data_IF_671645081113
#
_entry.id   IF_671645081113
#
_cell.length_a   1.000
_cell.length_b   1.000
_cell.length_c   1.000
_cell.angle_alpha   90.00
_cell.angle_beta   90.00
_cell.angle_gamma   90.00
#
_symmetry.space_group_name_H-M   'P 1'
#
loop_
_entity.id
_entity.type
_entity.pdbx_description
1 polymer ?
#
# COMPACT_ATOMS: atom_id res chain seq x y z
N UNK A 1 13.14 4.52 -25.22
CA UNK A 1 12.59 3.63 -23.94
C UNK A 1 11.60 2.65 -24.22
N UNK A 2 12.10 1.13 -24.10
CA UNK A 2 11.08 0.19 -24.48
C UNK A 2 9.51 0.42 -23.99
N UNK A 3 8.45 -0.07 -25.43
CA UNK A 3 7.53 0.03 -25.24
C UNK A 3 6.48 -0.66 -24.44
N UNK A 4 7.25 -1.92 -23.81
CA UNK A 4 7.20 -2.71 -23.01
C UNK A 4 6.73 -2.47 -21.41
N UNK A 5 7.91 -1.55 -21.23
CA UNK A 5 8.05 -0.71 -20.01
C UNK A 5 7.52 0.48 -19.90
N UNK A 6 7.16 1.09 -20.91
CA UNK A 6 5.90 2.51 -21.36
C UNK A 6 4.26 2.01 -20.83
N UNK A 7 4.09 0.62 -21.12
CA UNK A 7 2.63 -0.22 -20.94
C UNK A 7 2.66 -0.53 -19.82
N UNK A 8 3.73 -1.13 -19.05
CA UNK A 8 3.85 -1.89 -17.71
C UNK A 8 3.87 -0.31 -16.60
N UNK A 9 4.59 0.80 -16.92
CA UNK A 9 4.38 2.16 -16.09
C UNK A 9 2.72 2.04 -16.31
N UNK A 10 2.50 2.30 -17.11
CA UNK A 10 1.27 2.99 -17.51
C UNK A 10 -0.02 2.54 -16.28
N UNK A 11 -0.27 1.07 -16.90
CA UNK A 11 -1.31 0.08 -16.62
C UNK A 11 -1.33 -0.08 -14.85
N UNK A 12 0.49 -0.30 -14.35
CA UNK A 12 0.57 -0.70 -13.19
C UNK A 12 -0.12 0.69 -12.51
N UNK A 13 0.10 1.93 -13.05
CA UNK A 13 -0.34 3.16 -12.29
C UNK A 13 -1.88 3.17 -11.63
N UNK A 14 -2.38 2.69 -13.20
CA UNK A 14 -3.99 2.96 -13.02
C UNK A 14 -4.43 1.47 -12.40
N UNK A 15 -4.01 0.52 -11.91
CA UNK A 15 -4.36 -0.28 -11.63
C UNK A 15 -4.28 -0.10 -10.18
N UNK A 16 -3.01 0.60 -9.60
CA UNK A 16 -2.57 1.14 -8.34
C UNK A 16 -3.92 2.04 -7.87
N UNK A 17 -4.19 3.04 -8.86
CA UNK A 17 -4.79 4.02 -8.24
C UNK A 17 -6.47 3.35 -7.86
N UNK A 18 -6.75 2.68 -9.06
CA UNK A 18 -8.15 1.94 -8.73
C UNK A 18 -8.01 0.43 -8.12
N UNK A 19 -6.93 0.32 -7.10
CA UNK A 19 -6.67 -0.64 -6.03
C UNK A 19 -7.41 -0.16 -4.82
N UNK A 20 -6.47 1.38 -4.60
CA UNK A 20 -6.20 1.97 -3.43
C UNK A 20 -7.68 1.99 -3.22
N UNK A 21 -8.39 3.24 -4.70
CA UNK A 21 -9.73 3.47 -4.24
C UNK A 21 -10.68 3.12 -3.74
N UNK A 22 -10.65 1.21 -3.99
CA UNK A 22 -11.58 0.32 -3.74
C UNK A 22 -11.06 -0.56 -2.60
N UNK A 23 -9.78 -0.22 -1.91
CA UNK A 23 -9.38 -0.32 -0.49
C UNK A 23 -9.82 0.85 0.27
N UNK A 24 -9.93 1.67 0.16
CA UNK A 24 -10.31 3.01 1.14
C UNK A 24 -12.02 2.71 1.26
N UNK A 25 -13.05 2.57 -0.08
CA UNK A 25 -14.31 2.26 -0.15
C UNK A 25 -14.44 0.99 0.32
N UNK A 26 -13.85 0.28 0.47
CA UNK A 26 -14.33 -0.75 1.15
C UNK A 26 -13.99 -0.69 2.68
N UNK A 27 -13.23 -0.14 2.77
CA UNK A 27 -12.81 -0.02 4.70
C UNK A 27 -13.69 0.70 5.21
N UNK A 28 -13.82 2.22 4.54
CA UNK A 28 -15.09 2.77 5.34
C UNK A 28 -16.18 2.23 5.09
N UNK A 29 -16.70 1.67 3.56
CA UNK A 29 -18.44 0.69 3.69
C UNK A 29 -18.13 -0.20 5.16
N UNK A 30 -16.70 -0.87 5.31
CA UNK A 30 -17.35 -1.87 6.17
C UNK A 30 -17.35 -1.33 7.85
N UNK A 31 -16.44 -0.41 8.20
CA UNK A 31 -16.93 0.40 9.24
C UNK A 31 -18.11 1.04 9.71
N UNK A 32 -19.05 1.35 8.12
CA UNK A 32 -20.27 2.24 8.57
C UNK A 32 -21.11 1.00 9.10
N UNK A 33 -20.77 -0.88 8.31
CA UNK A 33 -21.58 -1.18 8.00
C UNK A 33 -21.75 -2.39 9.03
N UNK A 34 -20.55 -2.52 9.80
CA UNK A 34 -19.95 -3.83 10.42
C UNK A 34 -19.20 -2.96 11.71
N UNK A 35 -20.21 -2.08 12.09
CA UNK A 35 -19.59 -0.90 13.30
C UNK A 35 -18.83 -1.86 14.22
N UNK A 36 -17.37 -1.66 14.91
CA UNK A 36 -17.21 -2.52 16.10
C UNK A 36 -16.80 -1.54 17.28
N UNK A 37 -17.70 -2.31 17.85
CA UNK A 37 -17.79 -1.35 19.37
C UNK A 37 -17.29 -2.53 20.86
N UNK A 38 -16.96 -1.40 21.68
CA UNK A 38 -16.05 -2.48 22.75
C UNK A 38 -15.49 -3.32 22.64
N UNK A 39 -14.11 -3.13 22.33
CA UNK A 39 -13.31 -4.91 21.79
C UNK A 39 -12.10 -4.99 23.26
N UNK A 40 -11.85 -5.75 23.77
CA UNK A 40 -11.02 -6.21 25.21
C UNK A 40 -10.40 -7.61 24.66
N UNK A 41 -11.33 -8.80 24.11
CA UNK A 41 -10.88 -9.69 23.73
C UNK A 41 -11.55 -10.42 22.38
N UNK A 42 -11.15 -11.69 22.29
CA UNK A 42 -11.27 -12.17 20.57
C UNK A 42 -13.12 -12.49 20.91
N UNK A 43 -13.57 -13.25 21.58
CA UNK A 43 -14.88 -13.42 21.70
C UNK A 43 -16.15 -12.62 21.71
N UNK A 44 -15.69 -11.18 22.30
CA UNK A 44 -16.65 -9.88 21.84
C UNK A 44 -16.36 -9.66 20.66
N UNK A 45 -14.56 -9.59 19.74
CA UNK A 45 -15.09 -9.17 18.03
C UNK A 45 -15.48 -10.62 17.51
N UNK A 46 -15.54 -11.54 17.96
CA UNK A 46 -16.20 -12.83 16.54
C UNK A 46 -17.66 -12.53 16.91
N UNK A 47 -18.05 -12.37 17.73
CA UNK A 47 -19.44 -11.98 18.00
C UNK A 47 -20.24 -10.63 16.82
N UNK A 48 -19.06 -9.88 16.54
CA UNK A 48 -19.19 -8.54 15.85
C UNK A 48 -18.64 -8.77 14.47
N UNK A 49 -18.30 -9.99 14.05
CA UNK A 49 -17.54 -10.35 12.97
C UNK A 49 -18.42 -10.62 12.15
N UNK A 50 -18.31 -9.94 11.01
CA UNK A 50 -18.48 -10.27 9.48
C UNK A 50 -17.76 -10.48 8.30
N UNK A 51 -17.55 -11.95 7.97
CA UNK A 51 -16.90 -12.31 6.69
C UNK A 51 -16.75 -11.38 5.37
N UNK A 52 -17.82 -9.96 5.26
CA UNK A 52 -17.47 -8.88 4.94
C UNK A 52 -16.56 -7.66 4.79
N UNK A 53 -16.14 -7.87 6.22
CA UNK A 53 -14.76 -6.95 6.88
C UNK A 53 -13.69 -7.33 6.05
N UNK A 54 -13.64 -8.89 5.41
CA UNK A 54 -12.22 -9.20 5.00
C UNK A 54 -12.26 -9.01 3.50
N UNK A 55 -13.56 -7.96 2.61
CA UNK A 55 -13.06 -7.26 1.58
C UNK A 55 -12.09 -7.17 0.87
N UNK A 56 -11.80 -5.75 1.67
CA UNK A 56 -10.92 -4.83 1.41
C UNK A 56 -9.52 -5.44 1.35
N UNK A 57 -9.03 -6.57 1.70
CA UNK A 57 -7.85 -7.21 2.54
C UNK A 57 -7.60 -7.90 0.90
N UNK A 58 -8.73 -8.15 -0.26
CA UNK A 58 -8.05 -8.88 -1.42
C UNK A 58 -8.15 -8.15 -2.19
N UNK A 59 -8.43 -7.02 -2.96
CA UNK A 59 -7.56 -5.62 -3.58
C UNK A 59 -6.16 -5.45 -3.12
N UNK A 60 -6.05 -5.60 -1.59
CA UNK A 60 -4.69 -5.05 -0.76
C UNK A 60 -3.80 -5.92 -0.99
N UNK A 61 -4.40 -7.62 -1.22
CA UNK A 61 -3.27 -8.25 -1.86
C UNK A 61 -3.03 -8.24 -2.52
N UNK A 62 -3.41 -7.76 -4.14
CA UNK A 62 -3.17 -7.83 -5.48
C UNK A 62 -2.34 -6.44 -5.65
N UNK A 63 -2.67 -5.59 -4.71
CA UNK A 63 -1.63 -4.10 -4.51
C UNK A 63 -0.75 -4.53 -4.48
N UNK A 64 -0.06 -5.92 -3.34
CA UNK A 64 1.48 -5.64 -3.26
C UNK A 64 2.14 -5.92 -4.33
N UNK A 65 2.08 -6.97 -5.18
CA UNK A 65 2.86 -7.52 -6.64
C UNK A 65 2.42 -6.16 -7.58
N UNK A 66 1.29 -5.81 -7.97
CA UNK A 66 1.49 -4.08 -8.60
C UNK A 66 2.03 -3.61 -8.79
N UNK A 67 2.22 -3.01 -7.26
CA UNK A 67 3.36 -2.52 -6.97
C UNK A 67 5.00 -2.49 -6.96
N UNK A 68 5.33 -3.61 -7.03
CA UNK A 68 6.73 -4.44 -8.09
C UNK A 68 6.44 -3.90 -9.40
N UNK A 69 5.62 -4.23 -10.09
CA UNK A 69 5.94 -3.97 -11.39
C UNK A 69 5.39 -2.50 -11.70
N UNK A 70 5.24 -2.15 -10.43
CA UNK A 70 4.95 -0.23 -10.91
C UNK A 70 6.59 -0.23 -10.86
N UNK A 71 7.25 -0.30 -9.61
CA UNK A 71 8.74 0.41 -9.28
C UNK A 71 9.72 -0.42 -10.22
N UNK A 72 9.90 -1.67 -10.58
CA UNK A 72 10.34 -2.54 -11.90
C UNK A 72 10.50 -1.37 -13.05
N UNK A 73 9.45 -1.05 -13.47
CA UNK A 73 9.13 -0.40 -14.82
C UNK A 73 9.58 1.14 -14.44
N UNK A 74 9.26 1.89 -13.30
CA UNK A 74 9.82 2.89 -12.95
C UNK A 74 11.76 3.02 -12.84
N UNK A 75 11.89 1.87 -12.37
CA UNK A 75 13.47 1.46 -12.25
C UNK A 75 14.31 1.57 -14.04
N UNK A 76 13.53 0.67 -14.73
CA UNK A 76 13.78 0.66 -16.08
C UNK A 76 13.86 2.12 -16.63
N UNK A 77 13.05 2.60 -16.55
CA UNK A 77 12.26 4.10 -17.13
C UNK A 77 13.84 5.11 -16.81
N UNK A 78 14.73 5.07 -15.44
CA UNK A 78 15.61 5.90 -14.99
C UNK A 78 16.46 6.22 -15.52
N UNK A 79 17.17 7.32 -15.71
CA UNK A 79 18.55 7.70 -16.34
C UNK A 79 19.35 7.06 -15.77
N UNK A 80 20.67 6.80 -16.56
CA UNK A 80 21.64 5.73 -16.16
C UNK A 80 22.26 6.58 -14.78
N UNK A 81 22.36 7.36 -14.50
CA UNK A 81 22.99 8.55 -13.15
C UNK A 81 22.02 8.24 -12.27
N UNK A 82 20.85 8.00 -12.36
CA UNK A 82 19.72 7.54 -11.05
C UNK A 82 19.56 5.84 -11.22
N UNK A 83 20.14 5.28 -11.96
CA UNK A 83 19.79 3.78 -11.91
C UNK A 83 19.82 3.04 -10.75
N UNK A 84 20.93 3.80 -9.81
CA UNK A 84 21.14 2.69 -8.54
C UNK A 84 20.04 2.93 -7.73
N UNK A 85 18.86 4.17 -7.78
CA UNK A 85 18.08 4.64 -6.77
C UNK A 85 17.03 4.33 -7.27
N UNK A 86 16.71 4.24 -8.38
CA UNK A 86 15.60 3.32 -8.66
C UNK A 86 15.78 1.50 -8.55
N UNK A 87 17.31 1.03 -8.85
CA UNK A 87 17.05 -0.30 -8.24
C UNK A 87 17.06 -0.28 -6.62
N UNK A 88 17.81 0.26 -6.18
CA UNK A 88 17.33 0.71 -4.75
C UNK A 88 15.83 0.38 -4.11
N UNK A 89 14.77 1.51 -4.96
CA UNK A 89 13.78 1.27 -4.99
C UNK A 89 12.50 0.63 -4.91
N UNK A 90 12.91 -0.41 -6.21
CA UNK A 90 12.65 -1.37 -6.51
C UNK A 90 12.88 -2.41 -5.23
N UNK A 91 14.23 -3.05 -5.04
CA UNK A 91 14.43 -3.53 -3.76
C UNK A 91 13.88 -3.73 -2.64
N UNK A 92 13.47 -2.32 -2.29
CA UNK A 92 12.69 -2.08 -1.67
C UNK A 92 10.95 -2.89 -1.39
N UNK A 93 10.69 -2.16 -2.85
CA UNK A 93 9.36 -2.82 -3.12
C UNK A 93 9.07 -4.28 -2.96
N UNK A 94 10.14 -5.03 -3.59
CA UNK A 94 10.30 -6.93 -3.39
C UNK A 94 9.75 -6.60 -1.92
N UNK A 95 10.73 -6.62 -1.27
CA UNK A 95 10.50 -6.42 0.91
C UNK A 95 8.64 -5.90 0.89
N UNK A 96 8.59 -5.04 0.21
CA UNK A 96 7.35 -3.95 0.99
C UNK A 96 6.14 -5.40 0.45
N UNK A 97 6.57 -5.82 -0.73
CA UNK A 97 5.06 -6.72 -1.40
C UNK A 97 5.43 -8.09 -0.77
N UNK A 98 6.47 -8.95 -0.04
CA UNK A 98 6.56 -9.95 0.43
C UNK A 98 5.43 -9.95 2.26
N UNK A 99 5.80 -8.74 2.59
CA UNK A 99 5.32 -8.68 4.04
C UNK A 99 3.56 -8.54 3.60
N UNK A 100 3.62 -7.48 2.85
CA UNK A 100 2.19 -7.02 2.56
C UNK A 100 1.59 -8.25 2.23
N UNK A 101 1.88 -8.94 1.42
CA UNK A 101 1.08 -10.32 1.12
C UNK A 101 0.76 -11.49 1.94
N UNK A 102 1.91 -11.35 3.12
CA UNK A 102 1.84 -12.08 3.98
C UNK A 102 0.19 -11.59 5.18
N UNK A 103 0.83 -10.71 5.64
CA UNK A 103 -0.09 -9.50 6.43
C UNK A 103 -1.66 -9.93 6.12
N UNK A 104 -1.70 -9.78 4.49
CA UNK A 104 -3.15 -9.40 3.68
C UNK A 104 -3.64 -11.15 3.99
N UNK A 105 -3.05 -12.47 3.51
CA UNK A 105 -3.26 -13.41 3.62
C UNK A 105 -3.60 -14.04 4.73
N UNK A 106 -2.70 -13.38 5.59
CA UNK A 106 -3.35 -13.79 7.43
C UNK A 106 -4.93 -13.71 8.03
N UNK A 107 -4.75 -11.93 7.23
CA UNK A 107 -6.47 -12.10 7.49
C UNK A 107 -7.64 -12.65 6.58
N UNK A 108 -7.66 -12.73 5.31
CA UNK A 108 -8.00 -13.76 4.61
C UNK A 108 -8.42 -15.36 4.86
N UNK A 109 -6.86 -16.02 5.40
CA UNK A 109 -7.33 -17.07 6.01
C UNK A 109 -7.17 -17.68 7.22
N UNK A 110 -5.85 -16.98 8.31
CA UNK A 110 -5.80 -17.48 9.42
C UNK A 110 -6.97 -17.14 10.06
N UNK A 111 -7.11 -15.68 9.93
CA UNK A 111 -8.47 -14.60 11.05
C UNK A 111 -9.46 -14.98 10.84
N UNK A 112 -9.63 -14.95 9.48
CA UNK A 112 -11.10 -15.47 8.83
C UNK A 112 -11.91 -16.66 9.82
N UNK A 113 -10.80 -17.89 8.93
CA UNK A 113 -10.69 -18.81 9.30
C UNK A 113 -11.19 -19.54 11.00
N UNK A 114 -10.27 -18.83 11.57
CA UNK A 114 -10.50 -19.03 12.86
C UNK A 114 -11.29 -18.28 13.60
N UNK A 115 -12.00 -16.92 13.21
CA UNK A 115 -13.26 -16.69 14.00
C UNK A 115 -14.29 -18.26 13.47
N UNK A 116 -14.56 -18.05 12.42
CA UNK A 116 -15.75 -19.33 11.57
C UNK A 116 -15.35 -20.55 12.23
N UNK A 117 -14.37 -21.06 12.28
CA UNK A 117 -14.28 -22.26 13.65
C UNK A 117 -14.57 -22.08 15.27
N UNK A 118 -14.55 -20.98 15.19
CA UNK A 118 -14.25 -20.51 16.78
C UNK A 118 -12.74 -20.98 17.66
N UNK A 119 -12.30 -21.11 16.88
CA UNK A 119 -11.00 -21.47 17.08
C UNK A 119 -10.07 -19.99 17.34
N UNK A 120 -10.42 -19.36 19.05
CA UNK A 120 -9.88 -18.28 19.65
C UNK A 120 -8.37 -18.14 20.08
N UNK A 121 -8.07 -19.16 20.47
CA UNK A 121 -6.40 -19.30 21.11
C UNK A 121 -5.45 -18.59 20.11
N UNK A 122 -4.95 -17.52 20.58
CA UNK A 122 -3.78 -16.42 20.27
C UNK A 122 -3.96 -15.83 18.54
N UNK A 123 -5.53 -16.14 18.44
CA UNK A 123 -5.89 -15.29 17.37
C UNK A 123 -5.98 -13.86 16.96
N UNK A 124 -6.16 -13.24 18.47
CA UNK A 124 -6.07 -12.00 19.23
C UNK A 124 -5.11 -11.14 18.43
N UNK A 125 -3.71 -12.18 18.41
CA UNK A 125 -2.60 -11.53 18.32
C UNK A 125 -2.27 -10.91 16.49
N UNK A 126 -3.24 -11.47 15.60
CA UNK A 126 -3.40 -11.34 14.75
C UNK A 126 -4.99 -10.54 13.79
N UNK A 127 -5.10 -10.02 14.92
CA UNK A 127 -6.65 -9.28 14.39
C UNK A 127 -6.65 -7.66 14.03
N UNK A 128 -7.22 -7.11 13.63
CA UNK A 128 -7.33 -5.51 13.48
C UNK A 128 -7.61 -4.91 14.37
N UNK A 129 -8.64 -4.92 15.42
CA UNK A 129 -8.99 -4.37 16.41
C UNK A 129 -7.72 -4.23 17.81
N UNK A 130 -7.19 -5.41 17.54
CA UNK A 130 -5.78 -5.54 18.68
C UNK A 130 -4.98 -4.40 18.36
N UNK A 131 -4.66 -3.10 18.60
CA UNK A 131 -3.55 -2.13 18.33
C UNK A 131 -2.57 -2.73 18.29
N UNK A 132 -1.78 -3.84 19.07
CA UNK A 132 -0.30 -4.27 19.71
C UNK A 132 -0.10 -5.55 18.97
N UNK A 133 -1.23 -6.22 17.99
CA UNK A 133 -1.09 -6.93 16.93
C UNK A 133 0.07 -7.30 15.93
N UNK A 134 0.43 -8.59 15.07
CA UNK A 134 1.23 -8.27 14.07
C UNK A 134 0.82 -8.09 12.94
N UNK A 135 -0.50 -7.67 13.19
CA UNK A 135 -1.30 -7.16 11.94
C UNK A 135 -0.57 -6.04 11.93
N UNK A 136 -0.47 -5.33 13.13
CA UNK A 136 -0.17 -3.47 12.53
C UNK A 136 1.13 -3.71 12.74
N UNK A 137 1.84 -4.21 13.41
CA UNK A 137 3.41 -4.43 13.10
C UNK A 137 3.66 -4.87 11.64
N UNK A 138 3.33 -5.88 11.03
CA UNK A 138 3.21 -6.00 9.79
C UNK A 138 3.11 -4.83 8.32
N UNK A 139 1.81 -4.10 9.07
CA UNK A 139 1.14 -2.90 8.17
C UNK A 139 2.45 -2.47 8.66
N UNK A 140 3.04 -1.90 9.44
CA UNK A 140 3.98 -0.96 9.51
C UNK A 140 5.33 -0.92 9.10
N UNK A 141 5.70 -2.11 8.72
CA UNK A 141 6.97 -2.34 8.43
C UNK A 141 6.56 -2.54 6.77
N UNK A 142 5.71 -3.02 6.06
CA UNK A 142 5.40 -3.01 4.79
C UNK A 142 5.19 -1.73 4.00
N UNK A 143 4.68 -1.05 4.80
CA UNK A 143 4.24 1.00 4.42
C UNK A 143 5.60 1.63 4.59
N UNK A 144 6.12 1.31 5.55
CA UNK A 144 7.80 2.03 5.99
C UNK A 144 8.50 1.54 4.64
N UNK A 145 8.42 0.22 3.83
CA UNK A 145 9.19 0.20 3.02
C UNK A 145 8.92 0.38 1.73
N UNK A 146 7.36 0.16 1.63
CA UNK A 146 6.74 1.13 0.45
C UNK A 146 7.14 2.99 0.60
N UNK A 147 7.01 3.43 1.63
CA UNK A 147 7.93 4.88 1.92
C UNK A 147 9.55 4.84 1.53
N UNK A 148 10.19 3.99 2.27
CA UNK A 148 11.74 3.39 1.29
C UNK A 148 11.55 3.51 -0.44
N UNK A 149 10.91 2.81 -0.62
CA UNK A 149 10.67 2.61 -2.26
C UNK A 149 10.28 4.15 -2.97
N UNK A 150 9.35 4.45 -2.72
CA UNK A 150 8.70 5.45 -3.18
C UNK A 150 9.80 7.18 -2.82
N UNK A 151 10.75 6.88 -2.07
CA UNK A 151 11.87 8.01 -1.62
C UNK A 151 12.79 7.86 -2.35
N UNK A 152 12.72 6.53 -3.05
CA UNK A 152 14.54 5.94 -3.95
C UNK A 152 13.63 6.35 -4.88
N UNK A 153 12.63 6.12 -5.34
CA UNK A 153 12.33 6.51 -6.93
C UNK A 153 12.38 7.89 -6.90
N UNK A 154 11.83 9.02 -5.90
CA UNK A 154 11.74 10.13 -6.48
C UNK A 154 12.70 10.65 -7.50
N UNK A 155 13.95 10.77 -6.99
CA UNK A 155 14.84 10.99 -7.68
C UNK A 155 15.16 10.79 -9.33
N UNK A 156 14.63 9.95 -10.07
CA UNK A 156 14.48 9.42 -10.56
C UNK A 156 13.32 10.24 -12.20
N UNK A 157 12.71 11.04 -11.59
CA UNK A 157 11.71 12.01 -12.07
C UNK A 157 12.34 13.18 -11.60
N UNK A 158 12.65 13.82 -13.46
CA UNK A 158 13.34 15.07 -13.58
C UNK A 158 12.21 16.45 -12.70
N UNK A 159 13.13 17.11 -12.30
CA UNK A 159 12.74 18.00 -11.18
C UNK A 159 11.88 19.30 -11.42
N UNK A 160 12.10 19.82 -12.76
CA UNK A 160 11.95 20.57 -14.08
C UNK A 160 10.38 20.31 -14.27
N UNK A 161 9.99 19.30 -15.17
CA UNK A 161 9.02 18.59 -15.51
C UNK A 161 7.87 17.64 -14.34
N UNK A 162 8.08 17.42 -13.87
CA UNK A 162 7.82 16.48 -12.78
C UNK A 162 7.88 16.41 -11.64
N UNK A 163 7.81 17.93 -10.68
CA UNK A 163 7.77 18.71 -9.90
C UNK A 163 6.59 18.20 -9.10
N UNK A 164 5.34 17.71 -9.14
CA UNK A 164 4.25 17.49 -8.58
C UNK A 164 4.29 16.00 -8.07
N UNK A 165 4.76 15.04 -9.26
CA UNK A 165 5.15 13.43 -8.75
C UNK A 165 6.34 13.52 -7.82
N UNK A 166 6.94 13.88 -7.57
CA UNK A 166 8.11 14.18 -7.31
C UNK A 166 7.68 14.70 -5.36
N UNK A 167 7.16 15.52 -5.60
CA UNK A 167 6.92 16.17 -4.23
C UNK A 167 5.39 15.19 -3.43
N UNK A 168 4.37 14.59 -4.55
CA UNK A 168 3.83 13.02 -3.79
C UNK A 168 4.50 11.96 -3.73
N UNK A 169 5.65 12.23 -4.05
CA UNK A 169 6.53 10.48 -4.13
C UNK A 169 7.05 10.81 -2.66
N UNK A 170 7.28 12.41 -2.08
CA UNK A 170 8.22 12.27 -0.94
C UNK A 170 7.01 12.41 0.48
N UNK A 171 6.53 12.70 -0.12
CA UNK A 171 5.17 12.79 0.89
C UNK A 171 4.59 11.75 1.31
N UNK A 172 4.17 10.41 0.20
CA UNK A 172 3.75 8.94 0.43
C UNK A 172 5.03 8.65 1.39
N UNK A 173 6.58 9.14 0.90
CA UNK A 173 7.25 8.26 1.33
C UNK A 173 7.37 8.87 3.29
N UNK A 174 7.57 9.91 3.53
CA UNK A 174 7.33 10.36 4.58
C UNK A 174 6.53 9.83 5.42
N UNK A 175 5.01 9.93 4.69
CA UNK A 175 4.15 9.07 5.43
C UNK A 175 4.33 7.97 6.14
N UNK A 176 4.45 6.92 4.81
CA UNK A 176 4.84 5.37 5.48
C UNK A 176 6.07 5.29 6.17
N UNK A 177 7.00 6.30 6.22
CA UNK A 177 7.90 6.35 7.60
C UNK A 177 6.84 6.85 8.82
N UNK A 178 6.63 7.91 8.71
CA UNK A 178 5.83 8.26 9.77
C UNK A 178 5.02 7.18 10.48
N UNK A 179 4.04 6.17 9.29
CA UNK A 179 3.22 4.99 10.40
C UNK A 179 4.40 4.19 10.68
N UNK A 180 5.60 3.71 10.00
CA UNK A 180 6.45 3.00 10.55
C UNK A 180 7.04 3.41 12.18
N UNK A 181 7.41 4.59 12.54
CA UNK A 181 7.65 5.45 13.81
C UNK A 181 6.66 5.31 14.77
N UNK A 182 5.61 5.75 13.87
CA UNK A 182 4.10 6.08 14.47
C UNK A 182 3.47 4.65 15.61
N UNK A 183 4.13 3.54 14.70
CA UNK A 183 3.36 2.22 15.51
C UNK A 183 4.57 1.67 16.46
N UNK A 184 5.90 2.52 15.93
CA UNK A 184 7.20 1.72 17.15
C UNK A 184 7.09 2.67 18.19
N UNK A 185 6.17 3.83 18.62
CA UNK A 185 6.08 4.49 19.52
C UNK A 185 4.75 4.48 19.82
N UNK A 186 3.79 3.49 19.59
CA UNK A 186 2.59 3.30 20.02
C UNK A 186 1.44 4.40 19.84
N UNK A 187 2.32 5.27 18.54
CA UNK A 187 1.36 6.22 18.71
C UNK A 187 -0.27 6.13 17.39
N UNK A 188 -0.92 5.29 17.75
CA UNK A 188 -2.38 4.38 17.74
C UNK A 188 -3.03 5.42 16.46
N UNK A 189 -3.26 6.20 16.89
CA UNK A 189 -4.07 7.52 16.24
C UNK A 189 -3.86 8.47 15.40
N UNK A 190 -2.31 8.73 15.35
CA UNK A 190 -1.38 9.35 14.39
C UNK A 190 -1.41 8.01 13.37
N UNK A 191 -1.22 6.54 13.46
CA UNK A 191 -0.74 5.81 12.41
C UNK A 191 -2.64 5.68 11.51
N UNK A 192 -3.53 6.00 12.44
CA UNK A 192 -5.11 6.20 11.65
C UNK A 192 -5.33 7.26 10.77
N UNK A 193 -4.47 8.15 11.21
CA UNK A 193 -4.31 9.51 10.38
C UNK A 193 -3.69 9.64 8.84
N UNK A 194 -2.53 9.09 9.35
CA UNK A 194 -1.59 9.13 8.23
C UNK A 194 -1.74 8.02 6.62
N UNK A 195 -2.48 7.16 7.71
CA UNK A 195 -3.24 5.73 6.82
C UNK A 195 -4.19 6.72 5.54
N UNK A 196 -5.00 7.65 5.84
CA UNK A 196 -5.88 8.54 5.56
C UNK A 196 -5.16 8.97 4.36
N UNK A 197 -4.46 9.79 4.66
CA UNK A 197 -3.63 10.69 4.24
C UNK A 197 -2.78 10.46 3.03
N UNK A 198 -2.09 8.85 3.10
CA UNK A 198 -1.89 8.50 2.48
C UNK A 198 -2.69 7.73 0.98
N UNK A 199 -3.53 7.10 1.45
CA UNK A 199 -4.76 6.62 0.41
C UNK A 199 -5.89 7.72 -0.15
N UNK A 200 -5.10 8.78 0.00
CA UNK A 200 -5.64 9.58 -0.74
C UNK A 200 -4.51 10.25 -1.60
N UNK A 201 -3.37 10.76 -1.00
CA UNK A 201 -2.12 11.41 -2.11
C UNK A 201 -1.81 9.76 -2.88
N UNK A 202 -1.77 8.57 -2.72
CA UNK A 202 -1.13 8.12 -3.59
C UNK A 202 -1.58 7.43 -4.92
N UNK A 203 -3.10 7.16 -5.20
CA UNK A 203 -3.81 7.20 -6.37
C UNK A 203 -2.77 8.54 -7.16
N UNK A 204 -3.45 9.85 -6.33
CA UNK A 204 -2.93 10.83 -7.43
C UNK A 204 -1.62 11.23 -8.13
N UNK A 205 -1.02 10.38 -7.41
CA UNK A 205 0.45 10.07 -7.70
C UNK A 205 0.41 9.31 -8.83
N UNK A 206 -0.02 7.95 -8.66
CA UNK A 206 0.26 7.01 -9.63
C UNK A 206 -0.77 7.48 -10.97
N UNK A 207 -2.15 8.44 -10.75
CA UNK A 207 -2.55 8.95 -12.13
C UNK A 207 -1.71 10.11 -13.05
N UNK A 208 -0.92 10.43 -12.00
CA UNK A 208 0.10 11.60 -12.90
C UNK A 208 1.48 10.81 -13.43
N UNK A 209 1.69 9.73 -12.88
CA UNK A 209 3.02 9.09 -13.75
C UNK A 209 1.88 8.22 -14.79
N UNK A 210 0.71 7.72 -14.46
CA UNK A 210 0.07 7.22 -15.95
C UNK A 210 0.20 8.32 -17.00
N UNK A 211 -0.57 9.26 -16.76
CA UNK A 211 -0.72 10.48 -17.28
C UNK A 211 0.55 10.83 -18.37
N UNK A 212 1.79 10.77 -17.53
CA UNK A 212 3.24 11.44 -17.77
C UNK A 212 3.56 10.16 -18.86
N UNK A 213 3.36 8.73 -18.98
CA UNK A 213 3.69 7.83 -19.57
C UNK A 213 2.90 7.52 -20.44
N UNK A 214 1.53 7.83 -20.98
CA UNK A 214 0.42 8.29 -21.52
C UNK A 214 0.97 9.36 -23.05
N UNK A 215 1.21 10.34 -22.58
CA UNK A 215 1.92 11.54 -23.40
C UNK A 215 3.07 11.35 -24.38
N UNK A 216 3.76 10.44 -23.63
CA UNK A 216 4.96 10.10 -24.52
C UNK A 216 4.87 8.68 -25.45
N UNK A 217 3.46 8.15 -25.47
CA UNK A 217 3.46 7.45 -26.67
C UNK A 217 3.01 8.16 -27.63
N UNK A 218 2.57 9.38 -27.54
CA UNK A 218 1.73 9.92 -29.16
C UNK A 218 2.73 10.80 -29.73
N UNK A 219 4.33 11.24 -29.55
CA UNK A 219 5.11 11.88 -29.59
C UNK A 219 5.60 11.00 -30.44
N UNK A 220 5.62 9.45 -30.23
CA UNK A 220 6.76 8.83 -31.11
C UNK A 220 6.29 8.07 -32.08
N UNK A 221 4.63 8.65 -32.21
CA UNK A 221 3.76 8.07 -33.44
C UNK A 221 3.78 9.22 -34.34
N UNK A 222 4.22 10.71 -34.29
CA UNK A 222 3.83 11.10 -35.34
C UNK A 222 5.38 11.86 -35.78
#
# INVERSE_FOLDING_TARGET
MNQLVRRLVFWSAILIAALVILIDVGMIASNILYPITHLTNMEEYAAQFSSAQMLPFIPSLILAPVFVVFMLSIYHSASQDKKVLGQLGFSFALICAVILSLHYYIQLTVVRQGILSGEYAGLWQFVTPNPHSFFWMFAALGYGFMGFALLCATPTFPQKADKAIRWLFVANGVIGLAFLVGNTLGLFIINILVSFVWGALFPIAALLVAKKFRRQSWENLG
#
